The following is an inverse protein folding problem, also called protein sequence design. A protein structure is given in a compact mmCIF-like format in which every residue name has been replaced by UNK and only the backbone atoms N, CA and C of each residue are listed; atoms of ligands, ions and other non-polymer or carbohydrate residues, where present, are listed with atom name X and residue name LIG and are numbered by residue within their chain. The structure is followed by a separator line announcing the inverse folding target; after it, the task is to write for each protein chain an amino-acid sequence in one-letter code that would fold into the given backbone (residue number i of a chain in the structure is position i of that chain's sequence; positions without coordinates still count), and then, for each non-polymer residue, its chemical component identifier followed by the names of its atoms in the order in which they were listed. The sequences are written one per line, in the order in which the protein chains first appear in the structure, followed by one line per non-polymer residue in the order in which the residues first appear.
data_IF_707013562980
#
_entry.id   IF_707013562980
#
_cell.length_a   1.000
_cell.length_b   1.000
_cell.length_c   1.000
_cell.angle_alpha   90.00
_cell.angle_beta   90.00
_cell.angle_gamma   90.00
#
_symmetry.space_group_name_H-M   'P 1'
#
loop_
_entity.id
_entity.type
_entity.pdbx_description
1 polymer ?
#
# COMPACT_ATOMS: atom_id res chain seq x y z
N UNK A 1 -25.34 -2.96 20.02
CA UNK A 1 -24.22 -2.14 18.49
C UNK A 1 -22.96 -2.77 18.14
N UNK A 2 -22.16 -2.65 18.73
CA UNK A 2 -20.52 -3.40 18.60
C UNK A 2 -21.01 -4.99 18.04
N UNK A 3 -21.34 -5.81 19.10
CA UNK A 3 -21.39 -6.84 19.34
C UNK A 3 -22.20 -7.20 17.72
N UNK A 4 -23.25 -6.67 17.40
CA UNK A 4 -23.98 -6.87 16.00
C UNK A 4 -23.07 -6.62 15.16
N UNK A 5 -22.11 -5.77 14.71
CA UNK A 5 -20.78 -5.19 13.92
C UNK A 5 -19.78 -6.73 13.87
N UNK A 6 -19.31 -7.04 14.71
CA UNK A 6 -18.67 -7.68 15.08
C UNK A 6 -18.74 -9.15 14.52
N UNK A 7 -19.62 -9.39 14.67
CA UNK A 7 -21.03 -10.72 14.69
C UNK A 7 -21.20 -10.65 12.77
N UNK A 8 -21.42 -9.44 12.12
CA UNK A 8 -21.38 -8.97 10.98
C UNK A 8 -20.23 -9.13 10.07
N UNK A 9 -19.21 -8.49 10.61
CA UNK A 9 -17.56 -8.37 10.06
C UNK A 9 -17.29 -9.67 10.18
N UNK A 10 -17.36 -10.49 11.07
CA UNK A 10 -17.19 -12.25 11.22
C UNK A 10 -17.90 -13.14 10.10
N UNK A 11 -19.05 -12.50 9.59
CA UNK A 11 -19.59 -13.55 9.08
C UNK A 11 -19.25 -13.04 7.66
N UNK A 12 -19.17 -11.91 7.52
CA UNK A 12 -18.84 -11.44 5.92
C UNK A 12 -17.49 -11.93 5.69
N UNK A 13 -16.09 -11.81 6.25
CA UNK A 13 -14.83 -12.04 6.17
C UNK A 13 -14.99 -13.62 6.33
N UNK A 14 -16.13 -14.58 7.01
CA UNK A 14 -15.74 -16.01 7.21
C UNK A 14 -16.23 -16.80 5.91
N UNK A 15 -17.59 -15.99 4.96
CA UNK A 15 -17.49 -15.91 3.63
C UNK A 15 -17.00 -16.02 2.55
N UNK A 16 -16.45 -14.98 2.94
CA UNK A 16 -15.31 -14.02 1.66
C UNK A 16 -13.81 -15.05 1.72
N UNK A 17 -13.63 -15.84 2.94
CA UNK A 17 -12.15 -16.30 2.86
C UNK A 17 -12.21 -17.51 1.96
N UNK A 18 -12.56 -17.61 0.78
CA UNK A 18 -12.30 -18.66 -0.38
C UNK A 18 -10.67 -18.96 -0.37
N UNK A 19 -10.75 -20.50 -0.82
CA UNK A 19 -9.73 -20.96 -1.10
C UNK A 19 -8.11 -20.80 0.15
N UNK A 20 -8.96 -21.20 1.46
CA UNK A 20 -7.80 -20.98 2.31
C UNK A 20 -7.38 -22.52 2.89
N UNK A 21 -7.91 -23.82 2.66
CA UNK A 21 -6.71 -24.80 2.26
C UNK A 21 -5.84 -25.04 1.18
N UNK A 22 -4.52 -25.76 1.78
CA UNK A 22 -3.16 -25.59 0.79
C UNK A 22 -3.72 -25.85 -0.33
N UNK A 23 -4.60 -26.88 -0.62
CA UNK A 23 -4.86 -27.57 -2.10
C UNK A 23 -5.70 -26.78 -2.78
N UNK A 24 -6.21 -25.54 -2.63
CA UNK A 24 -7.22 -24.83 -3.73
C UNK A 24 -6.26 -24.76 -4.65
N UNK A 25 -6.75 -24.45 -5.58
CA UNK A 25 -5.46 -24.15 -6.70
C UNK A 25 -5.98 -22.45 -7.18
N UNK A 26 -7.09 -22.02 -6.68
CA UNK A 26 -7.08 -20.74 -6.60
C UNK A 26 -6.18 -19.98 -5.73
N UNK A 27 -5.72 -21.03 -4.54
CA UNK A 27 -4.48 -20.33 -3.28
C UNK A 27 -3.54 -19.32 -4.51
N UNK A 28 -3.00 -19.94 -5.49
CA UNK A 28 -2.06 -19.91 -5.94
C UNK A 28 -2.44 -17.74 -6.50
N UNK A 29 -3.50 -18.07 -7.26
CA UNK A 29 -4.03 -16.79 -7.66
C UNK A 29 -4.15 -15.35 -6.44
N UNK A 30 -4.66 -15.89 -5.50
CA UNK A 30 -4.51 -14.85 -4.48
C UNK A 30 -3.64 -14.44 -3.93
N UNK A 31 -1.94 -15.98 -3.35
CA UNK A 31 -0.99 -15.39 -2.67
C UNK A 31 0.14 -14.31 -3.96
N UNK A 32 -0.57 -14.65 -5.41
CA UNK A 32 0.22 -13.64 -6.70
C UNK A 32 -0.56 -12.07 -6.57
N UNK A 33 -1.67 -12.14 -6.06
CA UNK A 33 -2.73 -11.32 -5.86
C UNK A 33 -2.17 -10.57 -4.58
N UNK A 34 -1.75 -11.17 -3.20
CA UNK A 34 -1.12 -10.69 -2.22
C UNK A 34 0.10 -10.24 -2.60
N UNK A 35 0.86 -10.51 -2.76
CA UNK A 35 2.23 -10.29 -3.58
C UNK A 35 2.71 -9.18 -4.59
N UNK A 36 1.56 -8.94 -5.31
CA UNK A 36 1.45 -7.89 -6.23
C UNK A 36 1.19 -6.64 -5.42
N UNK A 37 0.57 -6.89 -4.13
CA UNK A 37 0.31 -5.25 -3.37
C UNK A 37 1.19 -5.60 -2.05
N UNK A 38 2.27 -6.20 -2.04
CA UNK A 38 3.14 -6.27 -1.04
C UNK A 38 4.14 -5.08 -0.92
N UNK A 39 4.75 -4.59 0.42
CA UNK A 39 5.41 -3.49 0.42
C UNK A 39 7.20 -3.53 0.47
N UNK A 40 7.63 -4.75 0.41
CA UNK A 40 9.03 -5.23 -0.04
C UNK A 40 8.98 -5.01 -1.52
N UNK A 41 8.55 -5.71 -2.42
CA UNK A 41 8.80 -5.11 -3.66
C UNK A 41 8.40 -3.95 -3.66
N UNK A 42 7.70 -3.22 -3.35
CA UNK A 42 6.94 -1.74 -4.47
C UNK A 42 8.37 -0.83 -3.37
N UNK A 43 8.38 -1.23 -2.25
CA UNK A 43 9.47 -0.10 -1.99
C UNK A 43 10.72 -0.03 -2.41
N UNK A 44 11.24 -1.51 -3.36
CA UNK A 44 12.67 -2.19 -4.02
C UNK A 44 12.25 -1.30 -5.55
N UNK A 45 10.95 -1.33 -5.71
CA UNK A 45 10.91 -1.22 -7.74
C UNK A 45 10.72 0.07 -7.23
N UNK A 46 10.03 1.67 -6.59
CA UNK A 46 10.32 2.84 -6.33
C UNK A 46 11.45 3.03 -6.04
N UNK A 47 12.35 2.65 -5.21
CA UNK A 47 13.66 3.21 -5.06
C UNK A 47 14.53 2.77 -5.77
N UNK A 48 14.13 1.61 -6.90
CA UNK A 48 15.35 1.42 -8.32
C UNK A 48 15.06 2.81 -9.44
N UNK A 49 13.51 2.68 -9.67
CA UNK A 49 13.18 3.98 -10.44
C UNK A 49 13.35 5.12 -9.83
N UNK A 50 13.17 5.42 -8.97
CA UNK A 50 14.22 6.56 -8.45
C UNK A 50 15.57 6.66 -9.21
N UNK A 51 16.44 6.20 -8.44
CA UNK A 51 17.92 6.22 -8.71
C UNK A 51 18.07 5.57 -10.29
N UNK A 52 17.75 5.41 -11.28
CA UNK A 52 17.58 5.11 -12.14
C UNK A 52 16.45 5.89 -13.48
N UNK A 53 15.95 6.78 -13.20
CA UNK A 53 14.92 7.89 -13.67
C UNK A 53 15.67 8.16 -14.48
N UNK A 54 16.41 8.96 -14.67
CA UNK A 54 17.42 9.58 -15.65
C UNK A 54 17.28 8.84 -17.24
N UNK A 55 17.52 7.62 -16.69
CA UNK A 55 17.96 6.31 -17.69
C UNK A 55 16.56 5.15 -18.02
N UNK A 56 15.54 5.40 -17.55
CA UNK A 56 14.27 5.10 -17.99
C UNK A 56 13.54 5.65 -18.61
N UNK A 57 13.40 7.29 -17.90
CA UNK A 57 12.45 8.32 -18.39
C UNK A 57 12.79 9.62 -19.43
N UNK A 58 12.31 9.73 -20.44
CA UNK A 58 12.41 10.91 -21.20
C UNK A 58 12.30 12.02 -20.09
N UNK A 59 12.80 13.30 -20.19
CA UNK A 59 13.21 14.13 -19.01
C UNK A 59 11.61 15.22 -19.58
N UNK A 60 11.30 15.22 -20.22
CA UNK A 60 9.58 16.37 -20.33
C UNK A 60 8.57 15.26 -20.19
N UNK A 61 8.59 14.07 -19.92
CA UNK A 61 7.51 13.20 -20.09
C UNK A 61 6.56 13.27 -18.07
N UNK A 62 5.08 13.81 -18.50
CA UNK A 62 4.63 13.16 -17.19
C UNK A 62 5.07 12.18 -16.44
N UNK A 63 5.75 11.01 -16.76
CA UNK A 63 6.15 10.12 -16.30
C UNK A 63 7.80 10.08 -15.44
N UNK A 64 8.31 11.33 -15.47
CA UNK A 64 9.49 11.35 -15.30
C UNK A 64 9.84 12.20 -13.84
N UNK A 65 9.06 12.34 -13.10
CA UNK A 65 9.07 12.74 -11.51
C UNK A 65 7.61 11.51 -10.90
N UNK A 66 7.20 10.62 -11.80
CA UNK A 66 6.19 9.55 -11.27
C UNK A 66 7.46 8.85 -10.25
N UNK A 67 8.54 8.52 -10.36
CA UNK A 67 9.32 7.63 -9.04
C UNK A 67 9.06 8.11 -7.95
N UNK A 68 9.52 9.66 -7.51
CA UNK A 68 9.46 10.04 -6.38
C UNK A 68 7.88 10.34 -5.70
N UNK A 69 6.88 10.35 -6.17
CA UNK A 69 5.61 10.52 -5.65
C UNK A 69 5.62 8.90 -5.26
N UNK A 70 5.77 8.01 -6.26
CA UNK A 70 5.54 6.84 -6.11
C UNK A 70 6.13 5.91 -4.11
N UNK A 71 7.26 6.82 -4.42
CA UNK A 71 8.09 6.45 -2.97
C UNK A 71 7.98 6.91 -2.30
N UNK A 72 7.25 8.34 -2.33
CA UNK A 72 6.74 9.42 -1.12
C UNK A 72 5.70 8.32 -1.11
N UNK A 73 4.83 7.94 -1.28
CA UNK A 73 3.25 7.39 -1.24
C UNK A 73 3.49 6.55 -0.38
N UNK A 74 4.84 5.34 -0.81
CA UNK A 74 4.73 4.00 -0.12
C UNK A 74 5.13 4.21 1.12
N UNK A 75 6.12 5.70 1.59
CA UNK A 75 6.50 5.36 2.40
C UNK A 75 5.45 6.18 3.57
N UNK A 76 4.40 7.09 3.02
CA UNK A 76 3.69 7.33 3.91
C UNK A 76 2.86 6.16 3.75
N UNK A 77 2.44 5.23 2.80
CA UNK A 77 1.61 4.46 3.18
C UNK A 77 1.62 3.59 4.45
N UNK A 78 2.94 2.66 4.61
CA UNK A 78 3.92 2.58 5.42
C UNK A 78 4.32 2.81 6.69
N UNK A 79 3.94 3.96 6.63
CA UNK A 79 4.13 4.48 8.46
C UNK A 79 2.48 4.56 8.83
N UNK A 80 1.73 5.66 7.97
CA UNK A 80 0.52 5.91 7.96
C UNK A 80 -0.43 4.43 9.11
N UNK A 81 -0.29 3.18 7.88
CA UNK A 81 -0.51 2.06 7.95
C UNK A 81 -0.25 1.31 9.39
N UNK A 82 1.49 1.45 9.71
CA UNK A 82 2.05 0.87 10.85
C UNK A 82 1.55 1.41 12.03
N UNK A 83 1.78 3.25 11.89
CA UNK A 83 0.92 3.57 13.27
C UNK A 83 -0.92 2.95 13.65
N UNK A 84 -1.52 3.08 12.69
CA UNK A 84 -2.89 2.84 12.95
C UNK A 84 -2.80 0.60 13.14
N UNK A 85 -2.41 0.10 13.00
CA UNK A 85 -2.04 -0.61 13.29
C UNK A 85 -1.14 -1.14 14.55
N UNK A 86 -0.21 -0.33 15.28
CA UNK A 86 0.20 -0.27 16.68
C UNK A 86 -0.92 0.18 17.57
N UNK A 87 -1.79 1.38 17.06
CA UNK A 87 -2.70 1.65 17.88
C UNK A 87 -3.71 0.99 18.54
N UNK A 88 -4.23 0.62 16.99
CA UNK A 88 -5.88 -0.66 17.34
C UNK A 88 -5.66 -2.08 17.87
N UNK A 89 -4.14 -2.44 17.57
CA UNK A 89 -3.69 -3.97 17.90
C UNK A 89 -4.82 -5.37 17.46
N UNK A 90 -5.59 -4.65 16.29
CA UNK A 90 -6.59 -5.97 16.40
C UNK A 90 -5.96 -7.12 15.56
N UNK A 91 -6.34 -8.29 16.35
CA UNK A 91 -5.78 -9.68 16.59
C UNK A 91 -6.65 -9.81 15.02
N UNK A 92 -5.71 -10.99 13.75
CA UNK A 92 -6.31 -11.45 12.38
C UNK A 92 -7.20 -12.40 13.18
N UNK A 93 -8.30 -12.96 12.25
CA UNK A 93 -8.91 -13.73 12.39
C UNK A 93 -8.35 -15.36 12.19
N UNK A 94 -8.64 -16.29 13.14
CA UNK A 94 -8.45 -17.47 13.83
C UNK A 94 -7.90 -18.68 12.20
N UNK A 95 -8.64 -18.29 11.22
CA UNK A 95 -8.57 -18.96 10.42
C UNK A 95 -7.59 -18.63 8.77
N UNK A 96 -6.39 -17.71 9.22
CA UNK A 96 -5.89 -17.27 8.65
C UNK A 96 -4.53 -18.03 8.68
N UNK A 97 -4.36 -18.55 7.33
CA UNK A 97 -2.87 -19.26 7.55
C UNK A 97 -1.62 -18.44 7.54
N UNK A 98 -0.98 -18.03 8.97
CA UNK A 98 0.27 -17.88 9.28
C UNK A 98 1.44 -18.36 8.31
N UNK A 99 1.20 -19.27 7.93
CA UNK A 99 2.79 -19.89 6.17
C UNK A 99 2.37 -19.03 5.03
N UNK A 100 1.55 -18.12 4.82
CA UNK A 100 1.50 -17.68 3.83
C UNK A 100 1.78 -16.12 3.74
N UNK A 101 2.29 -15.36 5.05
CA UNK A 101 2.66 -14.41 5.45
C UNK A 101 3.97 -14.03 5.34
N UNK A 102 4.91 -13.81 4.13
CA UNK A 102 6.38 -13.93 4.42
C UNK A 102 7.24 -12.48 3.96
N UNK A 103 7.82 -11.97 4.68
CA UNK A 103 8.72 -10.75 4.70
C UNK A 103 7.49 -9.47 5.77
N UNK A 104 6.84 -10.16 6.37
CA UNK A 104 5.79 -9.46 7.21
C UNK A 104 6.38 -8.64 8.24
N UNK A 105 6.36 -7.04 7.92
CA UNK A 105 7.14 -6.62 9.43
C UNK A 105 6.41 -6.96 10.44
N UNK A 106 7.34 -7.46 11.66
CA UNK A 106 7.13 -8.46 12.97
C UNK A 106 6.69 -7.78 14.12
N UNK A 107 6.34 -6.52 13.74
CA UNK A 107 5.83 -5.90 14.55
C UNK A 107 4.19 -4.97 14.61
N UNK A 108 4.05 -4.75 13.08
CA UNK A 108 2.75 -4.48 12.68
C UNK A 108 1.85 -5.68 12.17
N UNK A 109 2.69 -6.26 11.10
CA UNK A 109 2.02 -7.12 10.34
C UNK A 109 1.35 -8.28 11.42
N UNK A 110 1.71 -8.42 12.35
CA UNK A 110 0.81 -9.44 13.45
C UNK A 110 -0.82 -8.89 13.55
N UNK A 111 -1.37 -7.56 13.42
CA UNK A 111 -2.55 -6.71 13.47
C UNK A 111 -2.88 -6.68 12.03
N UNK A 112 -4.42 -7.03 11.88
CA UNK A 112 -5.38 -7.32 11.03
C UNK A 112 -5.63 -5.70 10.33
N UNK A 113 -5.61 -4.74 11.45
CA UNK A 113 -6.40 -2.98 10.90
C UNK A 113 -5.80 -2.35 10.95
N UNK A 114 -5.37 -1.41 9.74
CA UNK A 114 -6.21 -1.38 8.42
C UNK A 114 -5.49 -2.78 7.84
N UNK A 115 -5.87 -3.19 6.77
CA UNK A 115 -5.29 -4.08 5.70
C UNK A 115 -4.67 -2.98 4.83
N UNK A 116 -2.94 -3.44 4.72
CA UNK A 116 -1.77 -2.78 4.35
C UNK A 116 -2.15 -3.07 2.78
N UNK A 117 -2.36 -3.91 2.29
CA UNK A 117 -2.66 -4.70 0.70
C UNK A 117 -3.52 -3.64 0.34
N UNK A 118 -4.57 -3.52 1.28
CA UNK A 118 -5.74 -2.54 0.78
C UNK A 118 -5.46 -1.47 0.25
N UNK A 119 -4.97 -1.02 1.41
CA UNK A 119 -4.08 1.02 1.75
C UNK A 119 -3.47 0.94 0.41
N UNK A 120 -2.49 0.22 0.16
CA UNK A 120 -1.76 0.34 -0.76
C UNK A 120 -1.96 0.05 -2.22
N UNK A 121 -3.26 -0.68 -2.42
CA UNK A 121 -3.99 -1.02 -3.56
C UNK A 121 -4.69 0.37 -4.23
N UNK A 122 -5.17 0.85 -3.22
CA UNK A 122 -5.92 2.47 -3.27
C UNK A 122 -4.49 3.25 -3.75
N UNK A 123 -3.59 3.45 -2.55
CA UNK A 123 -2.42 4.47 -2.93
C UNK A 123 -1.88 4.85 -4.14
N UNK A 124 -1.41 3.16 -4.83
CA UNK A 124 -1.38 2.87 -5.91
C UNK A 124 -2.50 3.18 -7.33
N UNK A 125 -3.76 2.96 -7.08
CA UNK A 125 -4.51 3.91 -8.31
C UNK A 125 -4.71 5.25 -8.47
N UNK A 126 -4.94 6.07 -7.05
CA UNK A 126 -4.99 7.21 -6.87
C UNK A 126 -3.06 7.94 -7.36
N UNK A 127 -2.16 7.32 -7.33
CA UNK A 127 -1.21 8.12 -7.85
C UNK A 127 -1.27 7.51 -9.68
N UNK A 128 -1.07 6.72 -9.89
CA UNK A 128 -1.39 6.47 -11.18
C UNK A 128 -2.66 7.47 -12.00
N UNK A 129 -3.64 7.93 -11.21
CA UNK A 129 -4.35 9.03 -12.01
C UNK A 129 -3.89 10.38 -11.65
N UNK A 130 -2.99 10.31 -10.96
CA UNK A 130 -2.39 11.78 -10.73
C UNK A 130 -1.60 11.44 -11.67
N UNK A 131 -0.54 10.90 -12.21
CA UNK A 131 0.52 11.01 -13.07
C UNK A 131 -0.60 11.02 -14.44
N UNK A 132 -1.25 9.82 -14.86
CA UNK A 132 -2.24 10.08 -16.12
C UNK A 132 -2.54 11.54 -16.21
N UNK A 133 -3.49 11.79 -15.36
CA UNK A 133 -4.33 13.02 -15.85
C UNK A 133 -3.79 14.86 -15.50
N UNK A 134 -3.44 14.47 -14.14
CA UNK A 134 -2.89 15.99 -13.78
C UNK A 134 -0.89 16.00 -14.06
N UNK A 135 -0.29 15.10 -14.61
CA UNK A 135 1.41 14.91 -15.11
C UNK A 135 1.56 15.43 -13.94
N UNK A 136 2.91 16.37 -14.19
CA UNK A 136 3.57 17.42 -13.24
C UNK A 136 3.19 18.57 -12.13
N UNK A 137 1.71 18.47 -12.46
CA UNK A 137 1.21 19.77 -11.56
C UNK A 137 1.17 19.78 -9.99
N UNK A 138 1.49 18.51 -9.38
CA UNK A 138 1.83 17.62 -8.40
C UNK A 138 2.60 18.74 -7.72
N UNK A 139 3.95 19.18 -8.46
CA UNK A 139 4.88 19.46 -8.06
C UNK A 139 4.65 21.16 -7.99
N UNK A 140 4.27 21.64 -8.91
CA UNK A 140 3.56 22.58 -8.67
C UNK A 140 2.68 23.18 -7.45
N UNK A 141 1.79 22.51 -7.29
CA UNK A 141 0.62 22.73 -6.37
C UNK A 141 1.37 22.06 -4.78
N UNK A 142 2.70 21.24 -4.91
CA UNK A 142 3.69 21.46 -3.59
C UNK A 142 4.34 22.41 -3.42
N UNK A 143 5.27 23.19 -4.51
CA UNK A 143 6.07 24.37 -4.81
C UNK A 143 4.98 25.56 -3.51
N UNK A 144 3.78 25.62 -3.99
CA UNK A 144 2.38 26.52 -3.65
C UNK A 144 2.65 26.03 -2.08
N UNK A 145 2.12 25.42 -1.86
CA UNK A 145 2.04 24.65 -0.23
C UNK A 145 3.53 25.22 0.47
N UNK A 146 4.79 24.39 0.29
CA UNK A 146 5.91 24.35 0.98
C UNK A 146 6.07 25.87 0.94
N UNK A 147 5.68 27.25 -0.13
CA UNK A 147 5.70 28.65 0.06
C UNK A 147 5.00 29.18 1.17
N UNK A 148 3.69 28.71 1.33
CA UNK A 148 2.48 29.13 2.35
C UNK A 148 3.24 28.60 3.70
N UNK A 149 3.60 27.12 4.03
CA UNK A 149 4.21 26.96 4.69
C UNK A 149 5.35 27.19 5.54
N UNK A 150 5.90 28.04 4.89
CA UNK A 150 7.32 28.86 5.34
C UNK A 150 8.47 27.28 5.07
N UNK A 151 8.74 26.44 4.02
CA UNK A 151 9.13 25.25 4.18
C UNK A 151 9.69 25.74 2.95
N UNK A 152 11.13 25.36 2.39
CA UNK A 152 11.61 25.21 1.63
C UNK A 152 12.15 23.80 1.54
N UNK A 153 11.26 23.37 0.55
CA UNK A 153 11.54 21.72 0.55
C UNK A 153 11.83 21.43 -1.44
N UNK A 154 12.36 22.47 -1.99
CA UNK A 154 12.90 22.40 -2.94
C UNK A 154 14.18 23.38 -3.18
#
# INVERSE_FOLDING_TARGET
MLRNLYTVDYFLSSNLAICREKDCVGRIVLILIEWSMHGVPWLLISTILCLFRKFLFYKNSQYYNFPYILLLGIIVDLIIVGIIKIIFRRRRPKYNEESDQYYDAPIADKYSFPSGHTSRASMLIIEANIVVNIGDRWIELLKEISQEVGMNVF
#
